data_IF_430176665351
#
_entry.id   IF_430176665351
#
_cell.length_a   1.000
_cell.length_b   1.000
_cell.length_c   1.000
_cell.angle_alpha   90.00
_cell.angle_beta   90.00
_cell.angle_gamma   90.00
#
_symmetry.space_group_name_H-M   'P 1'
#
loop_
_entity.id
_entity.type
_entity.pdbx_description
1 polymer ?
#
# COMPACT_ATOMS: atom_id res chain seq x y z
N UNK A 1 2.70 -10.58 4.51
CA UNK A 1 1.94 -9.73 3.03
C UNK A 1 0.45 -9.26 3.43
N UNK A 2 0.25 -8.38 3.33
CA UNK A 2 -1.05 -7.91 3.99
C UNK A 2 -2.60 -8.05 2.22
N UNK A 3 -2.88 -8.58 2.47
CA UNK A 3 -4.09 -8.42 1.31
C UNK A 3 -5.76 -7.89 1.64
N UNK A 4 -5.89 -6.90 0.43
CA UNK A 4 -6.78 -5.94 0.34
C UNK A 4 -7.43 -5.98 -1.13
N UNK A 5 -8.72 -5.86 -0.80
CA UNK A 5 -9.70 -4.72 -1.91
C UNK A 5 -9.91 -3.92 -1.98
N UNK A 6 -9.69 -3.50 -3.25
CA UNK A 6 -9.54 -1.70 -3.39
C UNK A 6 -10.59 -1.48 -4.73
N UNK A 7 -11.07 -0.49 -4.58
CA UNK A 7 -11.56 0.49 -6.32
C UNK A 7 -10.96 1.31 -6.91
N UNK A 8 -11.48 1.79 -7.68
CA UNK A 8 -11.33 3.17 -8.11
C UNK A 8 -11.12 4.30 -7.20
N UNK A 9 -10.19 5.25 -7.41
CA UNK A 9 -9.49 5.87 -6.87
C UNK A 9 -8.94 6.07 -4.91
N UNK A 10 -9.74 4.61 -5.08
CA UNK A 10 -8.86 4.16 -3.40
C UNK A 10 -7.22 3.88 -3.71
N UNK A 11 -6.48 4.31 -2.18
CA UNK A 11 -5.38 4.35 -2.49
C UNK A 11 -4.55 3.70 -1.68
N UNK A 12 -3.25 3.14 -1.30
CA UNK A 12 -2.55 2.13 -0.42
C UNK A 12 -1.44 3.21 -0.26
N UNK A 13 -1.25 3.98 1.11
CA UNK A 13 0.13 4.70 1.37
C UNK A 13 0.43 4.15 2.20
N UNK A 14 1.99 4.44 1.65
CA UNK A 14 3.10 3.18 2.44
C UNK A 14 4.09 4.31 3.39
N UNK A 15 4.17 4.02 4.44
CA UNK A 15 5.18 5.19 5.06
C UNK A 15 6.19 4.60 6.05
N UNK A 16 7.28 4.95 6.50
CA UNK A 16 8.36 4.71 7.64
C UNK A 16 7.14 4.34 8.96
N UNK A 17 7.47 3.37 9.55
CA UNK A 17 6.56 2.97 10.63
C UNK A 17 6.91 4.45 11.91
N UNK A 18 6.11 3.90 12.93
CA UNK A 18 6.71 5.02 14.06
C UNK A 18 7.82 4.76 15.25
N UNK A 19 7.84 2.96 14.67
CA UNK A 19 9.22 2.58 15.41
C UNK A 19 10.95 2.44 14.34
N UNK A 20 10.46 2.90 13.12
CA UNK A 20 11.56 2.48 12.24
C UNK A 20 12.22 4.03 12.37
N UNK A 21 14.03 3.32 12.71
CA UNK A 21 14.78 4.39 12.74
C UNK A 21 15.84 5.19 11.76
N UNK A 22 15.44 6.45 12.14
CA UNK A 22 15.69 7.70 10.89
C UNK A 22 16.83 7.27 10.71
N UNK A 23 17.55 6.79 11.21
CA UNK A 23 18.97 7.02 10.54
C UNK A 23 19.90 5.54 9.99
N UNK A 24 18.65 4.92 9.48
CA UNK A 24 18.71 3.33 8.49
C UNK A 24 19.36 3.71 7.06
N UNK A 25 19.80 3.04 6.55
CA UNK A 25 20.08 3.40 5.27
C UNK A 25 19.15 2.79 3.95
N UNK A 26 18.87 3.22 3.14
CA UNK A 26 17.80 2.06 2.12
C UNK A 26 18.47 1.42 2.22
N UNK A 27 19.73 0.55 1.85
CA UNK A 27 20.28 -0.95 2.00
C UNK A 27 20.15 -1.51 3.17
N UNK A 28 20.04 -1.19 4.09
CA UNK A 28 19.30 -1.86 5.74
C UNK A 28 17.73 -2.00 5.26
N UNK A 29 17.12 -1.07 4.75
CA UNK A 29 15.64 -1.06 4.66
C UNK A 29 15.11 -1.82 3.82
N UNK A 30 15.60 -2.28 3.02
CA UNK A 30 15.62 -3.28 1.44
C UNK A 30 15.99 -4.68 1.99
N UNK A 31 16.70 -4.76 2.93
CA UNK A 31 17.74 -5.82 2.94
C UNK A 31 17.24 -7.21 3.21
N UNK A 32 15.57 -7.00 3.95
CA UNK A 32 14.65 -7.87 3.75
C UNK A 32 13.93 -8.59 2.62
N UNK A 33 14.06 -8.04 1.82
CA UNK A 33 12.90 -7.32 0.69
C UNK A 33 12.58 -6.33 0.13
N UNK A 34 12.52 -6.29 -1.49
CA UNK A 34 11.32 -5.33 -1.63
C UNK A 34 10.12 -4.69 -1.32
N UNK A 35 9.65 -3.33 -1.58
CA UNK A 35 7.78 -3.38 -1.48
C UNK A 35 7.44 -4.20 -2.72
N UNK A 36 6.24 -5.83 -2.85
CA UNK A 36 6.39 -6.16 -3.41
C UNK A 36 4.57 -5.52 -3.32
N UNK A 37 3.80 -5.67 -4.93
CA UNK A 37 2.69 -5.17 -4.83
C UNK A 37 2.04 -6.37 -6.17
N UNK A 38 1.45 -7.21 -5.67
CA UNK A 38 0.50 -8.25 -6.41
C UNK A 38 -0.84 -8.26 -7.01
N UNK A 39 -1.17 -8.25 -8.01
CA UNK A 39 -2.49 -8.25 -8.43
C UNK A 39 -3.16 -9.58 -8.83
N UNK A 40 -4.07 -9.88 -7.85
CA UNK A 40 -4.63 -11.56 -7.40
C UNK A 40 -5.70 -11.68 -8.43
N UNK A 41 -6.52 -10.22 -8.34
CA UNK A 41 -8.17 -10.79 -8.95
C UNK A 41 -8.42 -9.49 -9.53
N UNK A 42 -8.99 -9.53 -10.38
CA UNK A 42 -10.05 -7.81 -10.92
C UNK A 42 -10.80 -7.90 -11.24
N UNK A 43 -12.46 -7.83 -10.48
CA UNK A 43 -13.47 -8.39 -10.84
C UNK A 43 -14.56 -7.23 -10.14
N UNK A 44 -15.59 -6.78 -11.70
CA UNK A 44 -16.20 -5.31 -11.71
C UNK A 44 -14.78 -4.42 -11.39
N UNK A 45 -15.60 -3.33 -10.54
CA UNK A 45 -14.44 -2.14 -10.20
C UNK A 45 -13.84 -2.39 -8.68
N UNK A 46 -13.43 -3.71 -8.69
CA UNK A 46 -12.79 -4.62 -7.36
C UNK A 46 -11.53 -5.46 -7.98
N UNK A 47 -10.21 -4.67 -7.18
CA UNK A 47 -9.26 -4.56 -7.54
C UNK A 47 -8.67 -6.02 -6.15
N UNK A 48 -8.36 -7.19 -5.99
CA UNK A 48 -7.96 -7.62 -4.88
C UNK A 48 -6.23 -7.89 -5.13
N UNK A 49 -5.58 -7.09 -4.11
CA UNK A 49 -4.14 -6.85 -4.41
C UNK A 49 -3.51 -7.30 -3.15
N UNK A 50 -2.40 -7.94 -2.93
CA UNK A 50 -1.16 -8.02 -1.98
C UNK A 50 -0.18 -7.20 -1.62
N UNK A 51 0.25 -6.90 -0.47
CA UNK A 51 0.65 -5.24 -0.60
C UNK A 51 2.22 -6.25 0.54
N UNK A 52 3.11 -6.70 0.23
CA UNK A 52 4.26 -6.85 0.59
C UNK A 52 5.56 -5.90 1.32
N UNK A 53 6.04 -5.59 2.79
CA UNK A 53 6.85 -4.37 2.46
C UNK A 53 8.01 -4.97 3.57
N UNK A 54 8.88 -4.35 3.57
CA UNK A 54 9.65 -4.47 5.11
C UNK A 54 9.04 -4.20 6.59
N UNK A 55 9.55 -4.53 7.13
CA UNK A 55 8.88 -4.50 8.50
C UNK A 55 8.91 -3.31 8.98
N UNK A 56 9.46 -1.98 8.52
CA UNK A 56 10.11 -0.84 8.83
C UNK A 56 9.03 -0.01 8.07
N UNK A 57 8.27 -0.32 7.31
CA UNK A 57 7.16 0.30 6.07
C UNK A 57 6.07 0.06 7.24
N UNK A 58 5.38 1.05 7.06
CA UNK A 58 3.69 0.74 8.13
C UNK A 58 2.97 0.82 6.39
N UNK A 59 1.97 0.29 5.97
CA UNK A 59 1.10 0.09 5.08
C UNK A 59 -0.46 0.79 5.68
N UNK A 60 -1.12 1.66 4.98
CA UNK A 60 -2.34 2.56 5.61
C UNK A 60 -3.21 2.24 4.34
N UNK A 61 -4.33 2.10 4.60
CA UNK A 61 -6.09 2.34 3.79
C UNK A 61 -6.36 3.64 3.65
N UNK A 62 -6.19 4.22 2.50
CA UNK A 62 -6.90 5.30 2.36
C UNK A 62 -8.36 5.23 1.46
N UNK A 63 -9.49 5.52 1.97
CA UNK A 63 -10.33 5.68 0.94
C UNK A 63 -10.65 6.76 -0.41
N UNK A 64 -11.14 6.75 -0.88
CA UNK A 64 -11.78 7.70 -2.25
C UNK A 64 -11.94 8.84 -1.24
N UNK A 65 -11.40 10.20 -2.14
CA UNK A 65 -12.32 11.23 -1.41
C UNK A 65 -13.43 11.73 -1.45
N UNK A 66 -13.93 11.94 -0.95
CA UNK A 66 -15.66 12.41 -1.12
C UNK A 66 -16.06 12.92 -2.51
N UNK A 67 -15.62 13.54 -2.77
CA UNK A 67 -15.99 14.34 -4.07
C UNK A 67 -15.13 13.84 -5.38
N UNK A 68 -15.27 12.63 -5.26
CA UNK A 68 -14.43 12.26 -6.87
C UNK A 68 -15.57 11.29 -7.84
N UNK A 69 -16.75 11.71 -7.55
CA UNK A 69 -17.91 11.44 -8.12
C UNK A 69 -18.99 12.53 -8.77
N UNK A 70 -18.58 13.53 -8.96
CA UNK A 70 -19.65 14.62 -9.67
C UNK A 70 -18.43 15.21 -10.51
N UNK A 71 -18.53 14.39 -12.08
CA UNK A 71 -18.46 15.45 -12.99
C UNK A 71 -18.18 13.77 -14.15
N UNK A 72 -19.48 13.96 -14.65
CA UNK A 72 -19.81 13.65 -15.50
C UNK A 72 -21.37 13.21 -16.07
#
# INVERSE_FOLDING_TARGET
>A
MLIISRKDAESILIRPGEDADPQMTLAELFSNGPIEITVFSATGNRVKMGVQAPTELSIWRQDAPKDAGTAA
#
